data_IF_520893244558
#
_entry.id   IF_520893244558
#
_cell.length_a   1.000
_cell.length_b   1.000
_cell.length_c   1.000
_cell.angle_alpha   90.00
_cell.angle_beta   90.00
_cell.angle_gamma   90.00
#
_symmetry.space_group_name_H-M   'P 1'
#
loop_
_entity.id
_entity.type
_entity.pdbx_description
1 polymer ?
#
# COMPACT_ATOMS: atom_id res chain seq x y z
N UNK A 1 -59.65 -35.71 -12.36
CA UNK A 1 -58.92 -36.43 -11.17
C UNK A 1 -57.14 -36.09 -11.69
N UNK A 2 -56.86 -35.14 -10.37
CA UNK A 2 -56.52 -35.74 -9.26
C UNK A 2 -54.72 -36.49 -8.74
N UNK A 3 -54.03 -36.09 -8.85
CA UNK A 3 -53.01 -36.35 -7.71
C UNK A 3 -51.96 -35.02 -7.86
N UNK A 4 -51.51 -34.33 -7.27
CA UNK A 4 -51.23 -34.16 -5.87
C UNK A 4 -50.28 -34.88 -5.09
N UNK A 5 -49.21 -33.83 -4.50
CA UNK A 5 -48.17 -34.33 -3.36
C UNK A 5 -46.45 -34.44 -4.27
N UNK A 6 -45.68 -33.64 -3.83
CA UNK A 6 -45.17 -33.35 -2.81
C UNK A 6 -43.46 -32.63 -3.55
N UNK A 7 -43.63 -31.41 -2.91
CA UNK A 7 -42.07 -30.71 -2.61
C UNK A 7 -42.45 -30.04 -1.03
N UNK A 8 -42.38 -30.53 -0.20
CA UNK A 8 -42.07 -29.83 1.16
C UNK A 8 -41.26 -29.64 1.58
N UNK A 9 -40.22 -28.37 2.34
CA UNK A 9 -39.69 -27.93 2.95
C UNK A 9 -38.39 -27.77 2.06
N UNK A 10 -37.83 -26.78 1.87
CA UNK A 10 -36.93 -25.43 1.81
C UNK A 10 -37.11 -24.22 2.45
N UNK A 11 -36.62 -24.11 3.66
CA UNK A 11 -37.68 -23.60 4.80
C UNK A 11 -36.78 -22.25 3.94
N UNK A 12 -37.12 -21.08 3.83
CA UNK A 12 -36.63 -19.60 3.97
C UNK A 12 -35.66 -19.11 4.93
N UNK A 13 -34.70 -19.46 5.47
CA UNK A 13 -33.31 -18.59 6.36
C UNK A 13 -33.45 -17.09 5.46
N UNK A 14 -34.71 -16.00 5.06
CA UNK A 14 -34.39 -14.91 5.73
C UNK A 14 -33.53 -14.69 6.45
N UNK A 15 -32.37 -14.51 6.67
CA UNK A 15 -31.46 -13.38 7.50
C UNK A 15 -32.58 -12.09 7.87
N UNK A 16 -32.53 -12.31 9.38
CA UNK A 16 -33.03 -11.21 10.39
C UNK A 16 -32.22 -9.99 10.01
N UNK A 17 -32.77 -8.77 9.10
CA UNK A 17 -32.44 -7.52 8.73
C UNK A 17 -31.79 -7.47 9.89
N UNK A 18 -30.42 -6.47 9.92
CA UNK A 18 -29.73 -5.82 11.66
C UNK A 18 -30.90 -4.54 12.43
N UNK A 19 -31.81 -4.27 11.21
CA UNK A 19 -32.73 -3.34 11.98
C UNK A 19 -33.94 -3.77 12.48
N UNK A 20 -33.99 -4.76 12.92
CA UNK A 20 -35.16 -6.15 13.48
C UNK A 20 -34.34 -6.20 14.98
N UNK A 21 -33.15 -6.57 15.11
CA UNK A 21 -32.38 -7.03 16.13
C UNK A 21 -32.51 -5.88 17.00
N UNK A 22 -32.04 -4.69 16.55
CA UNK A 22 -32.19 -3.07 17.35
C UNK A 22 -33.77 -2.85 17.77
N UNK A 23 -35.03 -3.17 17.10
CA UNK A 23 -36.19 -3.23 17.66
C UNK A 23 -36.62 -4.07 18.84
N UNK A 24 -36.27 -5.70 19.07
CA UNK A 24 -35.94 -6.46 20.04
C UNK A 24 -35.68 -6.15 21.80
N UNK A 25 -34.53 -5.46 21.23
CA UNK A 25 -33.03 -5.16 22.28
C UNK A 25 -34.15 -4.13 23.20
N UNK A 26 -34.70 -2.99 22.39
CA UNK A 26 -35.40 -1.61 23.42
C UNK A 26 -36.31 -2.14 24.03
N UNK A 27 -37.69 -3.13 23.60
CA UNK A 27 -38.76 -3.86 24.52
C UNK A 27 -38.68 -4.52 25.16
N UNK A 28 -37.20 -5.02 25.83
CA UNK A 28 -36.47 -5.95 26.47
C UNK A 28 -35.97 -4.95 27.74
N UNK A 29 -35.78 -4.24 27.59
CA UNK A 29 -35.19 -2.92 28.73
C UNK A 29 -35.94 -2.53 29.48
N UNK A 30 -37.58 -2.62 28.34
CA UNK A 30 -38.78 -1.76 29.26
C UNK A 30 -39.21 -2.76 30.38
N UNK A 31 -38.85 -3.58 30.27
CA UNK A 31 -39.39 -4.75 31.03
C UNK A 31 -38.80 -5.55 32.21
N UNK A 32 -37.55 -4.79 32.16
CA UNK A 32 -36.60 -5.17 33.69
C UNK A 32 -36.40 -3.84 34.45
N UNK A 33 -37.86 -2.77 34.70
CA UNK A 33 -37.40 -1.81 35.20
C UNK A 33 -38.75 -1.29 36.39
N UNK A 34 -39.46 -2.27 36.81
CA UNK A 34 -40.61 -2.07 37.76
C UNK A 34 -40.26 -3.36 38.73
N UNK A 35 -39.67 -3.21 40.25
CA UNK A 35 -40.26 -4.64 40.74
C UNK A 35 -39.68 -4.08 42.55
N UNK A 36 -39.79 -3.04 42.79
CA UNK A 36 -39.48 -3.33 44.47
C UNK A 36 -40.65 -3.15 45.50
N UNK A 37 -40.75 -4.03 46.03
CA UNK A 37 -41.65 -4.29 46.84
C UNK A 37 -42.22 -4.19 48.15
N UNK A 38 -43.49 -3.28 48.50
CA UNK A 38 -43.58 -3.21 49.67
C UNK A 38 -43.68 -4.48 50.68
N UNK A 39 -43.04 -4.26 51.72
CA UNK A 39 -43.09 -4.82 53.14
C UNK A 39 -43.31 -3.66 54.11
N UNK A 40 -44.15 -4.41 55.25
CA UNK A 40 -45.09 -3.83 56.24
C UNK A 40 -44.56 -4.16 57.78
N UNK A 41 -45.49 -3.24 58.67
CA UNK A 41 -45.55 -3.79 60.10
C UNK A 41 -44.56 -4.44 61.01
N UNK A 42 -44.12 -3.74 62.40
CA UNK A 42 -45.11 -3.22 63.12
C UNK A 42 -44.08 -2.55 64.12
N UNK A 43 -44.23 -1.69 65.06
CA UNK A 43 -45.07 -2.24 66.40
C UNK A 43 -45.43 -0.94 67.55
N UNK A 44 -46.34 -0.63 68.21
CA UNK A 44 -47.06 0.21 68.44
C UNK A 44 -46.23 0.66 70.04
N UNK A 45 -46.27 2.02 70.62
CA UNK A 45 -46.86 2.14 72.12
C UNK A 45 -47.52 3.67 72.14
N UNK A 46 -48.98 3.36 72.83
CA UNK A 46 -49.49 4.90 73.20
C UNK A 46 -50.38 3.81 74.69
N UNK A 47 -50.70 4.61 76.10
CA UNK A 47 -50.54 5.92 76.63
C UNK A 47 -50.33 5.75 78.15
N UNK A 48 -50.65 6.83 78.56
CA UNK A 48 -51.68 7.26 79.08
C UNK A 48 -52.33 8.77 79.49
N UNK A 49 -53.70 8.98 79.29
CA UNK A 49 -53.97 10.43 80.12
C UNK A 49 -54.00 10.33 81.36
N UNK A 50 -53.70 11.92 81.66
CA UNK A 50 -54.51 12.41 83.05
C UNK A 50 -54.74 13.72 82.42
N UNK A 51 -55.82 14.20 82.83
CA UNK A 51 -56.14 15.90 82.60
C UNK A 51 -56.13 16.52 83.93
N UNK A 52 -55.98 17.82 83.78
CA UNK A 52 -56.35 18.72 84.57
C UNK A 52 -55.65 20.37 84.28
N UNK A 53 -56.28 21.17 84.61
CA UNK A 53 -56.82 22.67 84.92
C UNK A 53 -56.12 24.00 85.35
N UNK A 54 -56.59 24.65 84.72
CA UNK A 54 -55.79 26.18 85.16
C UNK A 54 -55.00 26.36 83.96
N UNK A 55 -55.11 27.58 82.44
CA UNK A 55 -56.16 28.96 83.23
C UNK A 55 -55.30 29.76 83.05
N UNK A 56 -55.19 30.40 81.05
CA UNK A 56 -54.43 31.61 81.27
C UNK A 56 -53.56 32.10 79.63
N UNK A 57 -54.07 32.75 79.62
CA UNK A 57 -53.57 33.64 78.73
C UNK A 57 -53.72 33.50 76.70
N UNK A 58 -54.00 33.83 75.75
CA UNK A 58 -53.71 34.20 74.91
C UNK A 58 -52.52 34.08 73.93
N UNK A 59 -52.61 33.61 72.84
CA UNK A 59 -52.55 34.50 71.65
C UNK A 59 -52.23 33.61 70.22
N UNK A 60 -52.97 34.38 69.28
CA UNK A 60 -53.34 34.10 67.99
C UNK A 60 -52.91 33.13 66.86
N UNK A 61 -53.05 32.12 66.58
CA UNK A 61 -52.94 31.03 65.06
C UNK A 61 -51.99 31.91 64.31
N UNK A 62 -50.59 32.19 63.72
CA UNK A 62 -50.76 31.98 62.11
C UNK A 62 -49.81 30.94 61.42
N UNK A 63 -50.37 30.44 60.72
CA UNK A 63 -49.43 29.46 59.81
C UNK A 63 -49.28 30.04 58.73
N UNK A 64 -47.88 29.75 58.36
CA UNK A 64 -46.99 30.59 57.14
C UNK A 64 -45.73 29.41 56.62
N UNK A 65 -46.38 28.96 55.87
CA UNK A 65 -45.32 28.24 54.65
C UNK A 65 -44.09 28.46 54.54
N UNK A 66 -43.31 27.11 54.70
CA UNK A 66 -41.91 27.50 53.82
C UNK A 66 -41.57 27.63 52.65
N UNK A 67 -40.71 29.14 52.91
CA UNK A 67 -40.71 29.77 51.56
C UNK A 67 -39.08 29.19 50.75
N UNK A 68 -39.48 28.79 49.92
CA UNK A 68 -38.67 28.72 48.61
C UNK A 68 -37.06 28.81 49.27
N UNK A 69 -35.81 27.74 48.76
CA UNK A 69 -34.66 28.16 48.88
C UNK A 69 -34.52 29.56 48.02
N UNK A 70 -33.86 30.14 48.06
CA UNK A 70 -33.39 31.35 47.52
C UNK A 70 -32.25 31.11 46.61
N UNK A 71 -31.89 31.10 45.30
CA UNK A 71 -30.98 31.18 44.15
C UNK A 71 -30.08 32.18 44.55
N UNK A 72 -28.82 32.22 45.07
CA UNK A 72 -28.12 33.81 45.00
C UNK A 72 -27.73 33.47 44.21
N UNK A 73 -28.47 34.63 43.83
CA UNK A 73 -27.85 35.32 42.31
C UNK A 73 -26.48 36.38 42.58
N UNK A 74 -25.67 36.01 42.18
CA UNK A 74 -24.33 36.84 42.50
C UNK A 74 -24.50 38.01 42.07
N UNK A 75 -24.50 38.80 42.52
CA UNK A 75 -24.38 40.07 42.42
C UNK A 75 -23.47 40.83 41.62
N UNK A 76 -23.54 40.93 39.71
CA UNK A 76 -23.28 41.89 38.97
C UNK A 76 -22.29 42.81 39.44
N UNK A 77 -20.86 42.91 39.80
CA UNK A 77 -20.09 44.25 40.49
C UNK A 77 -20.91 45.33 39.20
N UNK A 78 -20.93 46.39 40.13
CA UNK A 78 -21.43 47.78 39.61
C UNK A 78 -20.09 48.79 39.89
N UNK A 79 -20.14 49.34 39.05
CA UNK A 79 -19.02 50.63 39.07
C UNK A 79 -19.35 51.87 39.42
N UNK A 80 -19.52 52.42 40.24
CA UNK A 80 -20.15 54.00 40.28
C UNK A 80 -19.12 54.85 40.31
N UNK A 81 -18.63 55.75 39.38
CA UNK A 81 -18.03 56.94 39.66
C UNK A 81 -18.46 58.25 39.82
N UNK A 82 -18.07 58.70 40.91
CA UNK A 82 -18.77 60.16 41.24
C UNK A 82 -17.93 60.85 40.61
N UNK A 83 -18.58 61.78 39.39
CA UNK A 83 -17.91 62.70 38.72
C UNK A 83 -18.32 64.42 39.44
N UNK A 84 -17.01 64.96 39.43
CA UNK A 84 -17.34 66.25 40.12
C UNK A 84 -18.26 67.53 40.33
N UNK A 85 -19.29 67.07 39.81
CA UNK A 85 -19.81 68.21 39.81
C UNK A 85 -21.34 67.85 40.72
N UNK A 86 -21.92 68.33 41.56
CA UNK A 86 -23.26 68.14 42.52
C UNK A 86 -24.28 67.67 40.99
N UNK A 87 -24.86 66.38 41.87
CA UNK A 87 -26.12 65.60 41.86
C UNK A 87 -25.72 64.89 39.64
N UNK A 88 -24.19 64.69 39.38
CA UNK A 88 -24.67 64.33 37.86
C UNK A 88 -24.18 62.66 38.36
N UNK A 89 -24.39 61.40 38.37
CA UNK A 89 -23.92 60.09 38.56
C UNK A 89 -24.21 59.50 37.37
N UNK A 90 -22.98 59.26 36.12
CA UNK A 90 -23.01 58.44 34.82
C UNK A 90 -22.82 57.02 35.14
N UNK A 91 -24.17 56.44 35.39
CA UNK A 91 -24.42 54.76 35.32
C UNK A 91 -24.01 54.08 33.62
N UNK A 92 -22.76 53.61 34.37
CA UNK A 92 -22.02 52.93 33.25
C UNK A 92 -22.96 51.32 32.92
N UNK A 93 -23.21 50.82 31.62
CA UNK A 93 -24.55 49.47 31.29
C UNK A 93 -23.04 48.83 32.21
N UNK A 94 -23.49 47.71 33.13
CA UNK A 94 -22.61 46.96 33.45
C UNK A 94 -22.11 45.96 32.69
N UNK A 95 -20.84 45.46 32.33
CA UNK A 95 -20.41 44.85 31.65
C UNK A 95 -20.54 43.60 32.11
N UNK A 96 -20.69 42.81 31.10
CA UNK A 96 -20.82 41.04 31.20
C UNK A 96 -19.52 40.21 31.83
N UNK A 97 -19.20 40.00 33.11
CA UNK A 97 -18.05 39.47 33.56
C UNK A 97 -17.82 38.03 33.08
N UNK A 98 -17.15 37.83 32.20
CA UNK A 98 -16.42 36.78 31.65
C UNK A 98 -15.92 36.06 32.91
N UNK A 99 -17.04 34.75 33.09
CA UNK A 99 -16.34 33.83 34.33
C UNK A 99 -15.57 32.93 33.01
N UNK A 100 -14.10 33.00 33.35
CA UNK A 100 -13.23 31.78 32.58
C UNK A 100 -13.78 30.41 33.57
N UNK A 101 -14.52 29.81 32.47
CA UNK A 101 -14.89 28.35 32.52
C UNK A 101 -14.06 27.30 32.36
N UNK A 102 -14.41 26.32 32.82
CA UNK A 102 -13.14 25.34 31.76
C UNK A 102 -13.51 25.20 30.27
N UNK A 103 -14.72 25.33 30.43
CA UNK A 103 -14.87 25.29 28.75
C UNK A 103 -14.34 26.42 27.50
N UNK A 104 -14.01 27.35 28.06
CA UNK A 104 -12.75 28.20 27.44
C UNK A 104 -11.88 27.68 26.94
N UNK A 105 -11.37 26.77 28.44
CA UNK A 105 -10.24 26.41 28.38
C UNK A 105 -9.91 25.23 27.19
N UNK A 106 -10.83 24.60 27.32
CA UNK A 106 -11.41 23.09 26.36
C UNK A 106 -11.11 23.80 25.18
N UNK A 107 -11.77 25.01 24.45
CA UNK A 107 -12.38 25.58 23.84
C UNK A 107 -10.94 25.74 22.97
N UNK A 108 -10.68 26.56 23.69
CA UNK A 108 -8.83 27.06 23.51
C UNK A 108 -7.94 26.27 22.95
N UNK A 109 -8.20 24.50 23.82
CA UNK A 109 -7.19 23.39 23.97
C UNK A 109 -7.41 22.82 22.35
N UNK A 110 -8.92 23.03 22.04
CA UNK A 110 -9.06 22.60 20.22
C UNK A 110 -8.75 23.54 19.87
N UNK A 111 -8.83 24.71 19.92
CA UNK A 111 -8.79 25.54 18.70
C UNK A 111 -6.77 25.60 18.10
N UNK A 112 -6.30 25.22 19.33
CA UNK A 112 -4.67 25.55 19.48
C UNK A 112 -4.17 23.76 18.72
N UNK A 113 -4.66 23.10 19.00
CA UNK A 113 -4.77 21.52 18.68
C UNK A 113 -5.44 21.23 16.57
N UNK A 114 -6.17 22.14 16.19
CA UNK A 114 -7.06 22.07 15.39
C UNK A 114 -6.05 23.59 14.66
N UNK A 115 -5.38 24.42 14.84
CA UNK A 115 -4.06 25.18 14.39
C UNK A 115 -2.92 24.51 14.52
N UNK A 116 -3.03 23.66 15.15
CA UNK A 116 -1.36 22.80 14.86
C UNK A 116 -1.42 21.72 13.88
N UNK A 117 -2.63 21.01 13.76
CA UNK A 117 -3.15 20.05 12.95
C UNK A 117 -2.98 20.40 11.11
N UNK A 118 -3.75 21.96 11.28
CA UNK A 118 -3.34 22.56 10.05
C UNK A 118 -2.43 23.41 9.55
N UNK A 119 -1.38 23.56 10.52
CA UNK A 119 -0.05 23.87 10.20
C UNK A 119 0.67 22.78 9.51
N UNK A 120 0.56 21.35 10.41
CA UNK A 120 0.98 20.38 10.01
C UNK A 120 1.35 19.76 8.63
N UNK A 121 -0.32 20.19 8.18
CA UNK A 121 -0.32 20.02 6.66
C UNK A 121 -0.18 21.40 5.75
N UNK A 122 -0.20 22.29 6.51
CA UNK A 122 0.20 23.50 5.42
C UNK A 122 1.66 24.13 5.17
N UNK A 123 2.57 23.38 6.06
CA UNK A 123 3.94 23.64 6.08
C UNK A 123 4.73 23.19 5.36
N UNK A 124 5.63 24.10 4.78
CA UNK A 124 6.67 23.69 3.47
C UNK A 124 7.33 22.89 3.67
N UNK A 125 7.76 22.63 4.90
CA UNK A 125 8.72 21.84 5.12
C UNK A 125 8.51 20.26 5.79
N UNK A 126 7.22 20.44 5.49
CA UNK A 126 6.95 18.60 5.26
C UNK A 126 6.51 18.37 4.16
N UNK A 127 7.07 19.13 3.20
CA UNK A 127 6.37 19.49 1.95
C UNK A 127 7.66 18.32 1.28
N UNK A 128 7.71 16.84 0.78
CA UNK A 128 8.94 16.28 -0.41
C UNK A 128 9.04 17.01 -1.03
N UNK A 129 10.60 17.87 -1.25
CA UNK A 129 11.25 18.50 -2.36
C UNK A 129 11.54 17.73 -3.29
N UNK A 130 12.23 16.50 -3.22
CA UNK A 130 12.70 15.37 -4.18
C UNK A 130 13.11 14.25 -3.22
N UNK A 131 12.69 12.97 -3.83
CA UNK A 131 13.03 11.61 -3.76
C UNK A 131 15.13 11.29 -3.98
N UNK A 132 15.57 11.02 -2.62
CA UNK A 132 16.37 10.53 -2.54
C UNK A 132 16.77 9.43 -3.06
N UNK A 133 17.32 9.08 -4.49
CA UNK A 133 17.34 7.65 -5.12
C UNK A 133 18.79 7.40 -5.11
N UNK A 134 18.98 6.03 -4.31
CA UNK A 134 20.02 5.52 -3.85
C UNK A 134 20.28 4.23 -5.28
N UNK A 135 21.73 3.83 -5.21
CA UNK A 135 22.12 2.48 -5.96
C UNK A 135 21.71 2.49 -7.42
N UNK A 136 21.77 3.98 -8.15
CA UNK A 136 21.60 4.08 -9.98
C UNK A 136 23.02 4.16 -10.47
N UNK A 137 23.12 3.66 -11.61
CA UNK A 137 24.65 3.72 -12.53
C UNK A 137 24.46 4.59 -13.42
N UNK A 138 23.40 3.86 -14.25
CA UNK A 138 23.36 4.36 -15.49
C UNK A 138 22.01 5.21 -16.00
N UNK A 139 21.38 4.99 -15.03
CA UNK A 139 19.94 5.78 -14.68
C UNK A 139 20.03 7.21 -14.17
N UNK A 140 18.79 8.08 -14.56
CA UNK A 140 19.13 9.43 -14.42
C UNK A 140 18.43 9.88 -13.08
N UNK A 141 18.26 10.06 -11.55
CA UNK A 141 18.12 10.02 -10.81
C UNK A 141 16.23 11.05 -11.34
N UNK A 142 16.84 11.86 -11.78
CA UNK A 142 15.65 13.17 -12.90
C UNK A 142 14.70 12.56 -13.40
N UNK A 143 15.03 11.21 -14.37
CA UNK A 143 14.02 10.73 -15.29
C UNK A 143 12.91 9.76 -14.04
N UNK A 144 13.82 9.25 -13.15
CA UNK A 144 12.30 8.43 -11.86
C UNK A 144 11.59 9.59 -10.83
N UNK A 145 12.75 10.75 -10.78
CA UNK A 145 11.57 11.38 -9.94
C UNK A 145 10.41 12.25 -10.72
N UNK A 146 10.91 12.63 -12.32
CA UNK A 146 9.88 13.11 -12.58
C UNK A 146 8.58 11.90 -13.42
N UNK A 147 8.32 10.92 -13.31
CA UNK A 147 7.76 9.68 -13.09
C UNK A 147 7.30 9.77 -11.73
N UNK A 148 7.73 9.65 -10.35
CA UNK A 148 7.10 9.51 -9.33
C UNK A 148 6.23 11.09 -8.74
N UNK A 149 6.65 12.15 -9.60
CA UNK A 149 5.78 13.21 -9.34
C UNK A 149 5.23 13.58 -7.88
N UNK A 150 6.37 13.10 -6.98
CA UNK A 150 6.38 13.51 -5.66
C UNK A 150 6.99 14.42 -4.86
N UNK A 151 7.04 15.65 -5.73
CA UNK A 151 7.86 17.13 -5.49
C UNK A 151 6.51 18.00 -5.52
N UNK A 152 6.48 18.43 -4.01
CA UNK A 152 5.70 19.00 -3.43
C UNK A 152 4.66 18.72 -2.76
N UNK A 153 4.12 17.08 -2.58
CA UNK A 153 3.30 16.69 -1.99
C UNK A 153 3.84 16.39 -0.75
N UNK A 154 2.75 16.54 0.26
CA UNK A 154 2.89 16.37 1.82
C UNK A 154 3.12 14.77 2.35
N UNK A 155 4.00 14.81 2.88
CA UNK A 155 4.83 13.25 3.17
C UNK A 155 3.86 12.57 4.23
N UNK A 156 3.06 12.92 4.61
CA UNK A 156 2.31 12.55 5.22
C UNK A 156 0.86 12.02 4.12
N UNK A 157 0.69 12.44 3.16
CA UNK A 157 -0.02 11.91 1.63
C UNK A 157 0.68 10.99 0.98
N UNK A 158 2.10 10.40 1.42
CA UNK A 158 2.71 9.84 0.22
C UNK A 158 2.35 8.34 1.03
N UNK A 159 2.24 7.31 0.22
CA UNK A 159 1.72 6.12 0.14
C UNK A 159 3.46 5.03 -0.17
N UNK A 160 3.88 4.52 1.01
CA UNK A 160 5.13 3.54 0.23
C UNK A 160 5.17 2.93 -0.68
N UNK A 161 4.11 1.76 -0.40
CA UNK A 161 3.14 0.66 -1.32
C UNK A 161 3.04 1.61 -2.61
N UNK A 162 2.02 2.23 -2.49
CA UNK A 162 1.82 2.76 -4.08
C UNK A 162 2.95 3.66 -4.46
N UNK A 163 3.65 3.92 -4.25
CA UNK A 163 5.23 4.22 -4.74
C UNK A 163 5.86 3.21 -5.28
N UNK A 164 6.19 2.38 -4.47
CA UNK A 164 6.86 1.15 -4.53
C UNK A 164 6.15 0.17 -6.07
N UNK A 165 4.80 0.12 -5.81
CA UNK A 165 4.20 -0.22 -7.33
C UNK A 165 4.60 0.23 -8.51
N UNK A 166 4.50 1.65 -8.48
CA UNK A 166 4.91 2.84 -9.78
C UNK A 166 6.29 2.58 -9.93
N UNK A 167 7.29 2.15 -9.31
CA UNK A 167 8.66 2.39 -9.64
C UNK A 167 8.92 0.90 -10.04
N UNK A 168 8.13 -0.28 -9.46
CA UNK A 168 8.00 -1.81 -10.44
C UNK A 168 7.55 -1.57 -11.41
N UNK A 169 6.50 -0.51 -11.44
CA UNK A 169 5.75 -0.71 -13.26
C UNK A 169 6.26 0.13 -14.25
N UNK A 170 6.87 0.82 -13.95
CA UNK A 170 7.73 1.73 -14.76
C UNK A 170 9.18 1.80 -14.73
N UNK A 171 9.89 0.65 -14.06
CA UNK A 171 11.04 0.78 -14.60
C UNK A 171 11.36 -0.94 -14.12
N UNK A 172 11.46 -1.81 -14.89
CA UNK A 172 11.72 -2.93 -15.04
C UNK A 172 13.04 -3.27 -15.04
N UNK A 173 14.11 -2.15 -15.53
CA UNK A 173 15.63 -2.47 -15.03
C UNK A 173 16.02 -1.72 -13.73
N UNK A 174 15.24 -2.10 -12.87
CA UNK A 174 15.15 -1.59 -11.33
C UNK A 174 15.08 -3.16 -10.81
N UNK A 175 15.79 -3.84 -9.68
CA UNK A 175 16.45 -4.99 -9.00
C UNK A 175 15.42 -4.36 -7.67
N UNK A 176 14.76 -5.31 -7.17
CA UNK A 176 14.22 -5.37 -5.16
C UNK A 176 13.94 -3.21 -5.25
N UNK A 177 13.06 -2.79 -5.77
CA UNK A 177 13.40 -1.68 -5.16
C UNK A 177 12.43 -1.46 -3.85
N UNK A 178 12.89 -0.33 -2.87
CA UNK A 178 12.77 -0.43 -1.81
C UNK A 178 12.58 1.41 -1.38
N UNK A 179 11.19 1.24 -0.56
CA UNK A 179 11.08 2.55 -0.54
C UNK A 179 10.35 2.89 1.14
N UNK A 180 11.08 3.79 1.57
CA UNK A 180 11.32 4.58 3.09
C UNK A 180 10.94 6.35 3.22
N UNK A 181 9.87 5.88 3.43
CA UNK A 181 9.39 7.42 4.04
C UNK A 181 10.00 8.03 4.99
N UNK A 182 10.96 9.07 5.21
CA UNK A 182 11.70 9.00 6.60
C UNK A 182 10.94 10.89 7.18
N UNK A 183 10.59 11.48 8.49
CA UNK A 183 10.54 12.85 8.50
C UNK A 183 11.80 13.58 8.80
N UNK A 184 11.42 14.82 8.61
CA UNK A 184 10.35 15.27 8.40
C UNK A 184 9.79 15.42 7.13
N UNK A 185 10.47 15.31 6.19
CA UNK A 185 10.22 15.25 4.72
C UNK A 185 10.67 14.63 3.66
N UNK A 186 11.30 13.35 4.07
CA UNK A 186 12.42 12.92 3.29
C UNK A 186 12.08 11.47 2.73
N UNK A 187 11.78 11.13 1.29
CA UNK A 187 11.35 9.96 0.58
C UNK A 187 12.81 8.72 0.31
N UNK A 188 13.04 8.28 0.56
CA UNK A 188 14.57 7.56 0.14
C UNK A 188 14.10 6.26 -0.55
N UNK A 189 14.58 6.07 -2.08
CA UNK A 189 13.98 5.10 -2.40
C UNK A 189 15.81 4.50 -2.93
N UNK A 190 15.81 3.02 -2.10
CA UNK A 190 17.16 2.41 -2.67
C UNK A 190 16.29 1.43 -3.45
N UNK A 191 17.41 1.48 -4.69
CA UNK A 191 17.16 0.48 -5.87
C UNK A 191 18.52 -0.04 -6.23
N UNK A 192 18.84 -1.47 -7.17
CA UNK A 192 19.48 -2.02 -7.44
C UNK A 192 19.28 -1.62 -9.12
N UNK A 193 20.37 -1.33 -9.84
CA UNK A 193 20.12 -1.67 -11.55
C UNK A 193 20.29 -2.58 -12.00
N UNK A 194 19.72 -3.63 -12.90
CA UNK A 194 19.66 -4.78 -13.26
C UNK A 194 20.96 -5.00 -14.30
N UNK A 195 21.61 -6.41 -14.18
CA UNK A 195 22.71 -6.00 -14.71
C UNK A 195 22.85 -7.17 -16.44
N UNK A 196 22.54 -5.98 -17.52
CA UNK A 196 22.36 -7.17 -18.96
C UNK A 196 23.95 -7.77 -18.84
N UNK A 197 23.84 -9.17 -19.42
CA UNK A 197 24.40 -9.87 -19.85
C UNK A 197 24.26 -10.19 -21.43
N UNK A 198 23.14 -9.98 -22.02
CA UNK A 198 22.99 -10.81 -23.70
C UNK A 198 21.92 -9.68 -24.14
N UNK A 199 22.68 -8.99 -25.15
CA UNK A 199 22.25 -8.48 -26.21
C UNK A 199 21.15 -9.06 -27.06
N UNK A 200 19.48 -9.11 -26.91
CA UNK A 200 18.68 -9.65 -27.89
C UNK A 200 18.54 -9.07 -29.09
N UNK A 201 18.95 -9.45 -30.19
CA UNK A 201 18.39 -8.30 -31.54
C UNK A 201 17.57 -9.44 -31.96
N UNK A 202 16.27 -8.62 -32.81
CA UNK A 202 15.57 -9.12 -33.87
C UNK A 202 14.85 -8.30 -34.23
N UNK A 203 14.91 -8.26 -35.98
CA UNK A 203 13.78 -7.48 -36.57
C UNK A 203 15.11 -5.80 -36.74
N UNK A 204 16.18 -5.73 -36.01
CA UNK A 204 16.91 -4.19 -35.89
C UNK A 204 16.03 -4.00 -34.57
N UNK A 205 15.67 -4.36 -33.72
CA UNK A 205 15.15 -3.76 -32.42
C UNK A 205 15.85 -4.86 -31.21
N UNK A 206 17.02 -3.86 -30.75
CA UNK A 206 17.99 -4.84 -29.67
C UNK A 206 17.32 -4.46 -28.54
N UNK A 207 17.03 -5.49 -27.68
CA UNK A 207 16.93 -5.43 -25.87
C UNK A 207 17.82 -6.41 -25.37
N UNK A 208 18.03 -6.02 -23.63
CA UNK A 208 18.75 -6.21 -23.13
C UNK A 208 18.25 -7.35 -22.34
N UNK A 209 19.06 -8.29 -21.80
CA UNK A 209 18.54 -9.39 -21.17
C UNK A 209 19.49 -9.79 -20.05
N UNK A 210 18.91 -9.58 -18.84
CA UNK A 210 19.70 -9.94 -17.84
C UNK A 210 19.90 -11.23 -17.05
N UNK A 211 20.56 -11.90 -16.43
CA UNK A 211 20.93 -13.60 -15.59
C UNK A 211 19.87 -13.98 -15.89
N UNK A 212 18.47 -13.71 -14.96
CA UNK A 212 17.31 -14.44 -14.96
C UNK A 212 16.46 -14.63 -16.37
N UNK A 213 16.85 -13.83 -17.36
CA UNK A 213 15.88 -13.42 -18.33
C UNK A 213 14.81 -13.02 -18.77
N UNK A 214 14.76 -11.86 -18.08
CA UNK A 214 13.97 -10.72 -18.09
C UNK A 214 14.74 -9.55 -19.21
N UNK A 215 13.91 -9.09 -19.82
CA UNK A 215 14.20 -8.15 -20.86
C UNK A 215 13.77 -6.68 -20.71
N UNK A 216 14.39 -5.58 -20.72
CA UNK A 216 14.71 -4.29 -21.30
C UNK A 216 15.09 -4.00 -22.02
N UNK A 217 14.83 -2.50 -22.14
CA UNK A 217 14.82 -1.37 -23.32
C UNK A 217 16.41 -1.02 -23.18
N UNK A 218 17.67 -1.40 -23.81
CA UNK A 218 18.97 -0.48 -23.89
C UNK A 218 18.65 1.11 -23.12
N UNK A 219 19.51 1.47 -21.82
CA UNK A 219 19.62 2.42 -21.56
C UNK A 219 21.27 2.66 -20.82
N UNK A 220 22.08 3.67 -21.13
CA UNK A 220 23.37 3.84 -20.90
C UNK A 220 24.25 3.02 -21.90
N UNK A 221 25.14 2.68 -21.28
CA UNK A 221 26.65 1.90 -22.18
C UNK A 221 26.11 0.88 -21.04
N UNK A 222 26.82 -0.55 -21.64
CA UNK A 222 26.78 -2.13 -21.02
C UNK A 222 27.84 -2.52 -21.77
N UNK A 223 29.59 -3.33 -21.20
CA UNK A 223 30.07 -3.97 -21.71
C UNK A 223 30.22 -5.13 -21.69
N UNK A 224 30.45 -5.97 -22.41
CA UNK A 224 30.96 -7.42 -22.32
C UNK A 224 29.74 -7.87 -22.66
N UNK A 225 28.46 -7.51 -23.29
CA UNK A 225 27.16 -8.07 -23.70
C UNK A 225 27.52 -9.08 -25.13
N UNK A 226 26.65 -10.42 -24.92
CA UNK A 226 26.73 -10.94 -25.92
C UNK A 226 25.71 -10.59 -26.97
N UNK A 227 26.15 -10.55 -28.16
CA UNK A 227 24.99 -10.24 -29.29
C UNK A 227 24.12 -11.69 -29.68
N UNK A 228 23.20 -11.70 -29.71
CA UNK A 228 21.93 -12.99 -29.93
C UNK A 228 21.40 -12.41 -31.06
N UNK A 229 21.27 -12.69 -32.03
CA UNK A 229 20.56 -12.63 -33.65
C UNK A 229 19.19 -13.46 -33.39
N UNK A 230 17.69 -12.84 -33.35
CA UNK A 230 16.92 -13.92 -33.07
C UNK A 230 15.96 -13.95 -34.33
N UNK A 231 15.78 -15.16 -34.60
CA UNK A 231 14.71 -15.24 -36.26
C UNK A 231 13.71 -14.97 -35.47
N UNK A 232 13.12 -15.27 -34.29
CA UNK A 232 11.80 -14.76 -33.82
C UNK A 232 12.16 -14.62 -32.35
N UNK A 233 10.70 -14.26 -31.30
CA UNK A 233 10.67 -14.17 -30.08
C UNK A 233 10.23 -15.19 -29.47
N UNK A 234 11.34 -16.08 -28.42
CA UNK A 234 10.96 -17.19 -27.74
C UNK A 234 9.54 -17.21 -27.00
N UNK A 235 8.76 -17.95 -26.88
CA UNK A 235 7.30 -18.51 -26.03
C UNK A 235 7.56 -17.64 -24.60
N UNK A 236 7.18 -16.44 -24.54
CA UNK A 236 7.30 -15.92 -23.13
C UNK A 236 6.41 -16.03 -22.01
N UNK A 237 7.60 -16.74 -20.69
CA UNK A 237 6.53 -17.27 -19.52
C UNK A 237 6.33 -15.87 -19.23
N UNK A 238 4.62 -15.30 -18.45
CA UNK A 238 4.02 -14.80 -18.21
C UNK A 238 4.04 -15.01 -16.53
N UNK A 239 5.28 -14.62 -15.89
CA UNK A 239 5.10 -14.45 -14.42
C UNK A 239 3.46 -14.06 -13.71
N UNK A 240 2.48 -15.03 -13.33
CA UNK A 240 1.79 -14.05 -12.77
C UNK A 240 1.91 -13.37 -11.50
N UNK A 241 3.31 -13.52 -10.92
CA UNK A 241 3.51 -12.68 -10.01
C UNK A 241 4.55 -11.26 -10.38
N UNK A 242 4.83 -11.01 -11.22
CA UNK A 242 5.76 -10.22 -11.25
C UNK A 242 5.30 -9.56 -12.92
N UNK A 243 4.90 -8.55 -12.87
CA UNK A 243 4.43 -7.60 -14.26
C UNK A 243 5.95 -7.54 -15.38
N UNK A 244 7.21 -7.98 -15.20
CA UNK A 244 8.08 -8.33 -15.88
C UNK A 244 7.63 -9.04 -16.71
N UNK A 245 8.11 -8.86 -18.39
CA UNK A 245 8.25 -9.82 -19.06
C UNK A 245 9.25 -10.77 -19.18
N UNK A 246 9.28 -12.18 -18.71
CA UNK A 246 10.38 -13.03 -18.72
C UNK A 246 10.60 -13.17 -20.53
N UNK A 247 11.55 -12.87 -20.97
CA UNK A 247 11.95 -13.02 -22.68
C UNK A 247 12.61 -14.48 -22.91
N UNK A 248 13.71 -15.09 -21.58
CA UNK A 248 14.34 -15.87 -21.89
C UNK A 248 14.30 -16.68 -20.48
N UNK A 249 14.74 -18.02 -20.65
CA UNK A 249 14.38 -18.76 -18.97
C UNK A 249 16.06 -18.49 -18.66
N UNK A 250 16.48 -18.32 -17.10
CA UNK A 250 17.34 -18.48 -16.96
C UNK A 250 18.69 -19.30 -17.42
N UNK A 251 18.42 -20.73 -17.41
CA UNK A 251 18.87 -21.51 -17.88
C UNK A 251 19.20 -20.90 -19.39
N UNK A 252 18.62 -20.81 -20.56
CA UNK A 252 19.14 -20.24 -21.84
C UNK A 252 19.56 -19.11 -21.60
N UNK A 253 19.83 -18.28 -20.80
CA UNK A 253 21.02 -17.13 -20.50
C UNK A 253 21.87 -17.84 -20.11
N UNK A 254 22.04 -18.69 -19.41
CA UNK A 254 23.58 -19.46 -18.82
C UNK A 254 23.72 -20.12 -20.54
N UNK A 255 23.16 -20.69 -21.08
CA UNK A 255 22.95 -21.59 -22.35
C UNK A 255 23.95 -20.60 -23.14
N UNK A 256 23.48 -19.35 -23.45
CA UNK A 256 23.95 -18.55 -24.66
C UNK A 256 25.57 -18.13 -23.86
N UNK A 257 25.82 -17.87 -22.50
CA UNK A 257 26.66 -17.55 -21.64
C UNK A 257 28.00 -18.76 -22.40
N UNK A 258 27.46 -19.72 -22.38
CA UNK A 258 28.46 -20.77 -22.16
C UNK A 258 28.67 -21.34 -23.59
N UNK A 259 27.91 -21.02 -24.67
CA UNK A 259 28.43 -20.94 -25.86
C UNK A 259 28.73 -20.12 -26.45
N UNK A 260 28.59 -18.98 -25.84
CA UNK A 260 29.42 -17.79 -26.17
C UNK A 260 31.09 -18.03 -25.62
N UNK A 261 31.22 -18.19 -25.01
CA UNK A 261 32.53 -18.64 -24.28
C UNK A 261 33.47 -19.74 -25.15
N UNK A 262 32.86 -20.57 -25.66
CA UNK A 262 33.65 -21.57 -26.37
C UNK A 262 33.07 -21.68 -27.91
N UNK A 263 32.22 -20.23 -28.62
CA UNK A 263 32.33 -20.47 -29.54
C UNK A 263 33.44 -19.63 -30.44
N UNK A 264 33.35 -20.14 -31.91
CA UNK A 264 34.76 -19.87 -32.47
C UNK A 264 35.59 -18.15 -32.69
N UNK A 265 36.01 -17.39 -32.59
CA UNK A 265 36.31 -16.07 -32.63
C UNK A 265 35.57 -15.26 -34.01
N UNK A 266 34.87 -14.17 -33.43
CA UNK A 266 33.82 -13.60 -34.70
C UNK A 266 32.85 -14.50 -35.04
N UNK A 267 32.64 -15.04 -34.48
CA UNK A 267 31.01 -15.88 -34.54
C UNK A 267 29.93 -14.78 -33.96
N UNK A 268 28.93 -14.68 -34.75
CA UNK A 268 27.66 -14.66 -34.57
C UNK A 268 26.21 -15.72 -33.66
N UNK A 269 25.91 -15.45 -32.40
CA UNK A 269 25.02 -16.32 -31.84
C UNK A 269 23.92 -16.21 -32.15
N UNK A 270 22.67 -16.96 -32.69
CA UNK A 270 22.22 -17.48 -33.39
C UNK A 270 20.93 -18.09 -32.68
N UNK A 271 19.59 -17.57 -32.57
CA UNK A 271 18.55 -18.13 -31.76
C UNK A 271 17.83 -18.32 -32.73
N UNK A 272 17.08 -19.74 -33.13
CA UNK A 272 15.96 -19.83 -33.96
C UNK A 272 14.90 -20.76 -33.14
N UNK A 273 13.48 -20.79 -33.14
CA UNK A 273 12.34 -21.16 -32.09
C UNK A 273 12.14 -22.60 -32.69
N UNK A 274 12.60 -23.28 -33.72
CA UNK A 274 12.64 -24.80 -34.23
C UNK A 274 14.29 -25.34 -34.23
N UNK A 275 15.37 -24.90 -34.33
CA UNK A 275 16.44 -25.50 -34.18
C UNK A 275 17.01 -24.94 -32.49
N UNK A 276 16.72 -24.29 -32.05
CA UNK A 276 16.98 -23.35 -30.69
C UNK A 276 18.55 -22.82 -31.02
N UNK A 277 19.55 -22.86 -29.81
CA UNK A 277 20.75 -21.61 -29.84
C UNK A 277 21.59 -22.46 -30.83
N UNK A 278 22.58 -21.84 -31.77
CA UNK A 278 23.10 -21.69 -32.63
C UNK A 278 24.75 -20.64 -32.43
N UNK A 279 25.30 -20.94 -33.83
CA UNK A 279 26.06 -19.69 -34.12
C UNK A 279 26.21 -19.68 -35.18
N UNK A 280 26.68 -18.22 -36.50
CA UNK A 280 26.98 -18.83 -38.00
C UNK A 280 28.35 -18.66 -37.62
N UNK A 281 28.76 -19.73 -38.29
CA UNK A 281 30.25 -20.36 -38.80
C UNK A 281 31.05 -19.00 -39.80
N UNK A 282 32.14 -18.20 -39.80
CA UNK A 282 32.31 -17.66 -40.39
C UNK A 282 32.80 -17.98 -41.90
N UNK A 283 32.79 -20.01 -42.03
CA UNK A 283 33.05 -20.75 -43.21
C UNK A 283 32.03 -20.81 -43.96
N UNK A 284 30.66 -20.44 -43.32
CA UNK A 284 29.37 -20.13 -43.93
C UNK A 284 28.46 -21.09 -43.70
N UNK A 285 27.96 -21.68 -43.02
CA UNK A 285 27.14 -22.88 -42.52
C UNK A 285 26.91 -22.00 -40.74
N UNK A 286 25.73 -22.81 -40.42
CA UNK A 286 24.79 -22.46 -39.29
C UNK A 286 24.98 -23.57 -37.96
N UNK A 287 25.88 -23.38 -37.41
CA UNK A 287 25.52 -24.52 -36.12
C UNK A 287 24.27 -24.39 -34.87
N UNK A 288 23.52 -25.10 -35.21
CA UNK A 288 22.66 -25.23 -34.12
C UNK A 288 22.82 -26.74 -33.16
N UNK A 289 22.77 -26.16 -31.70
CA UNK A 289 22.87 -27.23 -30.71
C UNK A 289 21.57 -27.34 -30.03
N UNK A 290 20.28 -26.89 -30.50
CA UNK A 290 19.04 -28.08 -29.60
C UNK A 290 18.62 -26.11 -28.87
N UNK A 291 17.36 -27.01 -28.45
CA UNK A 291 16.47 -25.77 -27.41
C UNK A 291 16.85 -25.92 -25.85
N UNK A 292 17.48 -26.86 -25.81
CA UNK A 292 17.42 -26.88 -23.98
C UNK A 292 18.86 -26.58 -24.08
N UNK A 293 19.83 -25.53 -23.16
CA UNK A 293 21.32 -25.49 -22.99
C UNK A 293 22.07 -27.09 -22.25
N UNK A 294 21.09 -28.16 -22.14
CA UNK A 294 21.51 -28.98 -21.50
C UNK A 294 22.65 -30.01 -22.50
N UNK A 295 23.58 -30.46 -21.70
CA UNK A 295 24.82 -31.21 -22.10
C UNK A 295 25.68 -30.33 -23.48
N UNK A 296 26.04 -28.81 -22.95
CA UNK A 296 26.39 -27.85 -24.26
C UNK A 296 27.52 -28.30 -24.45
N UNK A 297 28.58 -28.80 -23.75
CA UNK A 297 30.04 -29.64 -23.71
C UNK A 297 29.91 -30.63 -24.25
N UNK A 298 29.15 -31.58 -24.42
CA UNK A 298 29.34 -32.78 -24.89
C UNK A 298 28.56 -32.72 -26.62
N UNK A 299 27.75 -31.61 -26.63
CA UNK A 299 26.91 -31.48 -28.41
C UNK A 299 28.02 -30.78 -29.20
N UNK A 300 29.09 -29.33 -28.69
CA UNK A 300 29.69 -29.27 -29.18
C UNK A 300 31.27 -29.97 -29.44
N UNK A 301 31.55 -30.43 -28.38
CA UNK A 301 32.70 -31.60 -29.05
C UNK A 301 32.11 -32.68 -29.86
N UNK A 302 30.91 -32.89 -30.14
CA UNK A 302 30.00 -33.82 -31.21
C UNK A 302 30.21 -33.06 -32.64
N UNK A 303 29.95 -31.85 -32.34
CA UNK A 303 30.09 -30.68 -33.49
C UNK A 303 31.38 -30.53 -34.24
N UNK A 304 32.39 -30.45 -33.25
CA UNK A 304 33.86 -30.34 -33.70
C UNK A 304 34.09 -31.40 -34.45
N UNK A 305 33.58 -32.93 -33.86
CA UNK A 305 34.32 -34.08 -34.48
C UNK A 305 33.57 -34.04 -35.84
N UNK A 306 32.64 -33.88 -36.16
CA UNK A 306 31.78 -33.82 -37.25
C UNK A 306 32.18 -33.28 -38.25
N UNK A 307 32.47 -31.47 -37.97
CA UNK A 307 33.19 -30.39 -38.54
C UNK A 307 34.28 -31.25 -39.43
N UNK A 308 35.30 -31.59 -38.26
CA UNK A 308 36.39 -32.37 -38.64
C UNK A 308 36.38 -33.33 -39.87
N UNK A 309 35.17 -34.23 -39.87
CA UNK A 309 35.01 -35.11 -40.58
C UNK A 309 34.70 -34.77 -41.90
N UNK A 310 33.93 -33.36 -42.19
CA UNK A 310 33.00 -32.93 -43.34
C UNK A 310 34.29 -32.22 -43.92
N UNK A 311 35.15 -31.17 -43.38
CA UNK A 311 36.69 -31.23 -44.08
C UNK A 311 37.48 -32.01 -44.42
N UNK A 312 37.71 -33.36 -43.96
CA UNK A 312 38.32 -34.43 -44.52
C UNK A 312 38.07 -34.73 -45.83
N UNK A 313 36.31 -34.90 -45.72
CA UNK A 313 35.65 -35.21 -47.00
C UNK A 313 35.12 -33.85 -48.05
N UNK A 314 35.74 -32.81 -47.59
CA UNK A 314 35.82 -31.63 -48.89
C UNK A 314 33.99 -31.36 -48.96
N UNK A 315 33.21 -31.62 -48.13
CA UNK A 315 31.95 -31.31 -47.92
C UNK A 315 31.80 -30.14 -47.28
N UNK A 316 30.74 -29.24 -47.82
CA UNK A 316 30.59 -27.85 -47.44
C UNK A 316 28.84 -27.92 -46.99
N UNK A 317 28.78 -28.05 -45.93
CA UNK A 317 27.45 -27.96 -45.37
C UNK A 317 26.55 -26.90 -45.66
N UNK A 318 25.12 -26.68 -45.46
CA UNK A 318 24.49 -25.35 -45.40
C UNK A 318 24.37 -25.23 -43.89
N UNK A 319 23.74 -26.12 -43.01
CA UNK A 319 23.51 -26.30 -41.77
C UNK A 319 24.31 -27.51 -41.40
N UNK A 320 24.58 -27.69 -39.64
CA UNK A 320 24.72 -28.26 -39.05
C UNK A 320 24.47 -28.22 -37.67
N UNK A 321 23.25 -29.27 -37.53
CA UNK A 321 22.68 -29.30 -36.24
C UNK A 321 23.31 -30.82 -35.22
N UNK A 322 23.73 -30.47 -34.35
CA UNK A 322 23.67 -31.56 -32.70
C UNK A 322 22.57 -30.73 -31.80
N UNK A 323 21.33 -31.04 -32.39
CA UNK A 323 19.94 -30.60 -31.73
C UNK A 323 20.25 -32.73 -30.63
N UNK A 324 20.59 -33.50 -31.31
CA UNK A 324 20.30 -34.56 -30.56
C UNK A 324 21.81 -35.10 -30.85
N UNK A 325 22.45 -35.40 -29.63
CA UNK A 325 23.82 -35.78 -29.46
C UNK A 325 24.10 -36.86 -30.58
N UNK A 326 23.44 -38.14 -30.18
CA UNK A 326 23.25 -39.40 -30.75
C UNK A 326 22.95 -39.52 -32.68
N UNK A 327 22.54 -38.16 -33.30
CA UNK A 327 21.72 -38.27 -33.95
C UNK A 327 22.01 -37.18 -34.93
N UNK A 328 23.76 -36.39 -34.54
CA UNK A 328 23.78 -35.04 -35.73
C UNK A 328 23.02 -35.31 -37.07
N UNK A 329 23.19 -33.97 -37.44
CA UNK A 329 22.70 -33.95 -39.01
C UNK A 329 23.25 -32.92 -39.70
N UNK A 330 23.63 -32.87 -41.02
CA UNK A 330 23.77 -31.82 -41.38
C UNK A 330 23.10 -31.68 -42.68
N UNK A 331 23.04 -30.54 -43.43
CA UNK A 331 22.34 -30.59 -44.95
C UNK A 331 23.42 -29.86 -45.81
#
# INVERSE_FOLDING_TARGET
>A
MAVRRNKRKEDRKRDARRSDSVRSRRSERLRKGTGFTRKSLAERALPPMVARQSGGVSMARKRGSSRKEKSSREARRRFDFALSASGAEMRLPALPAFRIGWRIVSFLMVALAGTAVYLLWTTPALNVSQVEIRGLNRLSADDINAILGLSGTSVFAVDPHMVLDLVKTGFPELVEPSVHVTFPAKVVVEVAERQPVVAWEHEGFVVWVDKTGIAFLPRGQAEGLIPVQAVDVPPAEINADNLTQQLLSAEMVTGIVELSARAPDKTQIVYDPRYGLGWSDPRGWQAFFGLEPKDMDQRIAVYEALVKQLKQEGITPSIVSVEYIHAPYYR
#
